data_IF_485520819231
#
_entry.id   IF_485520819231
#
_cell.length_a   1.000
_cell.length_b   1.000
_cell.length_c   1.000
_cell.angle_alpha   90.00
_cell.angle_beta   90.00
_cell.angle_gamma   90.00
#
_symmetry.space_group_name_H-M   'P 1'
#
loop_
_entity.id
_entity.type
_entity.pdbx_description
1 polymer ?
#
# COMPACT_ATOMS: atom_id res chain seq x y z
N UNK A 1 -7.66 -7.09 19.92
CA UNK A 1 -7.67 -6.13 19.06
C UNK A 1 -9.06 -6.45 18.04
N UNK A 2 -9.80 -5.10 17.65
CA UNK A 2 -10.63 -5.35 16.90
C UNK A 2 -10.23 -5.12 15.67
N UNK A 3 -11.60 -5.38 14.43
CA UNK A 3 -11.26 -5.63 13.13
C UNK A 3 -10.86 -4.50 13.03
N UNK A 4 -11.61 -3.50 13.42
CA UNK A 4 -11.31 -1.94 13.19
C UNK A 4 -10.26 -1.10 13.22
N UNK A 5 -9.32 -2.09 14.52
CA UNK A 5 -8.47 -1.35 14.87
C UNK A 5 -7.29 -1.53 13.87
N UNK A 6 -7.26 -3.43 13.18
CA UNK A 6 -6.26 -3.74 11.56
C UNK A 6 -6.74 -2.75 11.10
N UNK A 7 -7.72 -2.60 10.65
CA UNK A 7 -8.41 -1.49 9.25
C UNK A 7 -7.44 -0.33 9.62
N UNK A 8 -7.52 0.47 10.70
CA UNK A 8 -6.91 1.68 10.94
C UNK A 8 -5.40 1.06 10.81
N UNK A 9 -4.93 0.55 11.21
CA UNK A 9 -2.95 0.30 11.46
C UNK A 9 -2.74 -0.46 9.54
N UNK A 10 -3.85 -0.64 8.85
CA UNK A 10 -3.76 -0.91 7.17
C UNK A 10 -3.83 0.23 6.37
N UNK A 11 -4.57 1.07 7.16
CA UNK A 11 -4.65 2.82 6.12
C UNK A 11 -3.59 3.20 6.42
N UNK A 12 -3.44 3.25 7.88
CA UNK A 12 -1.87 4.21 8.33
C UNK A 12 -0.52 3.27 7.39
N UNK A 13 -0.60 2.28 6.91
CA UNK A 13 0.36 1.52 6.68
C UNK A 13 0.59 2.27 4.98
N UNK A 14 -0.66 1.78 4.42
CA UNK A 14 -0.84 2.61 3.12
C UNK A 14 -0.61 4.36 2.62
N UNK A 15 -0.87 4.76 3.50
CA UNK A 15 -0.46 6.12 3.73
C UNK A 15 1.10 6.35 3.81
N UNK A 16 1.95 5.37 4.89
CA UNK A 16 3.52 5.34 4.76
C UNK A 16 3.98 4.72 3.43
N UNK A 17 3.03 3.86 2.97
CA UNK A 17 3.81 3.49 1.47
C UNK A 17 3.47 4.17 0.60
N UNK A 18 2.51 5.16 0.30
CA UNK A 18 2.73 6.28 -0.43
C UNK A 18 3.45 7.21 -0.13
N UNK A 19 4.11 7.48 0.71
CA UNK A 19 5.03 8.15 1.06
C UNK A 19 6.35 8.04 0.49
N UNK A 20 6.34 6.58 0.74
CA UNK A 20 7.40 5.87 0.64
C UNK A 20 7.90 5.59 -0.86
N UNK A 21 7.13 5.38 -1.59
CA UNK A 21 6.63 5.69 -3.23
C UNK A 21 6.88 6.66 -4.14
N UNK A 22 5.99 7.76 -3.11
CA UNK A 22 6.50 9.30 -3.68
C UNK A 22 7.93 10.03 -3.56
N UNK A 23 8.55 9.74 -2.24
CA UNK A 23 10.17 9.79 -1.95
C UNK A 23 11.11 9.10 -2.68
N UNK A 24 10.87 7.88 -3.28
CA UNK A 24 11.54 6.97 -4.42
C UNK A 24 12.61 6.22 -2.95
N UNK A 25 11.43 5.95 -1.75
CA UNK A 25 12.78 5.27 -0.76
C UNK A 25 11.77 3.60 -0.84
N UNK A 26 13.15 3.20 -1.71
CA UNK A 26 12.34 1.77 -2.00
C UNK A 26 12.57 0.19 -0.79
N UNK A 27 13.75 1.20 -0.14
CA UNK A 27 13.51 0.13 1.02
C UNK A 27 13.11 0.68 1.69
N UNK A 28 12.54 1.79 2.38
CA UNK A 28 11.32 1.79 3.55
C UNK A 28 10.13 1.22 2.95
N UNK A 29 9.95 1.22 1.31
CA UNK A 29 8.85 0.58 0.70
C UNK A 29 8.44 -0.68 1.07
N UNK A 30 9.66 -1.73 0.46
CA UNK A 30 9.95 -3.09 1.13
C UNK A 30 9.59 -3.47 2.22
N UNK A 31 10.49 -2.85 3.52
CA UNK A 31 10.22 -2.74 5.11
C UNK A 31 8.31 -2.52 5.08
N UNK A 32 7.65 -1.96 4.85
CA UNK A 32 6.23 -1.33 5.07
C UNK A 32 5.16 -2.63 4.00
N UNK A 33 5.75 -3.04 3.46
CA UNK A 33 5.48 -3.87 2.34
C UNK A 33 4.73 -5.22 3.37
N UNK A 34 6.06 -5.55 3.62
CA UNK A 34 6.41 -6.86 4.46
C UNK A 34 4.98 -6.67 5.81
N UNK A 35 5.50 -5.47 6.81
CA UNK A 35 4.81 -5.39 7.73
C UNK A 35 2.71 -5.26 7.37
N UNK A 36 3.05 -5.08 6.61
CA UNK A 36 1.74 -4.95 5.71
C UNK A 36 0.93 -6.68 5.38
N UNK A 37 1.87 -7.31 4.73
CA UNK A 37 1.58 -8.59 4.47
C UNK A 37 1.07 -9.02 5.98
N UNK A 38 2.15 -8.97 6.89
CA UNK A 38 1.89 -9.64 8.14
C UNK A 38 0.28 -9.38 8.54
N UNK A 39 -0.12 -7.75 8.35
CA UNK A 39 -1.07 -7.54 8.69
C UNK A 39 -2.66 -8.25 8.51
N UNK A 40 -2.50 -7.90 6.53
CA UNK A 40 -3.15 -8.89 5.66
C UNK A 40 -4.08 -9.81 6.20
N UNK A 41 -2.56 -11.09 6.94
CA UNK A 41 -3.07 -12.22 7.18
C UNK A 41 -3.69 -12.09 8.60
N UNK A 42 -3.54 -11.41 9.05
CA UNK A 42 -4.31 -11.09 10.61
C UNK A 42 -5.95 -10.44 10.12
N UNK A 43 -5.78 -9.52 9.12
CA UNK A 43 -6.73 -8.92 9.22
C UNK A 43 -8.00 -10.33 8.36
N UNK A 44 -7.53 -11.21 7.34
CA UNK A 44 -7.84 -12.50 6.55
C UNK A 44 -8.67 -13.87 8.29
N UNK A 45 -8.19 -13.47 8.90
CA UNK A 45 -8.50 -14.15 10.41
C UNK A 45 -9.61 -13.35 10.96
N UNK A 46 -10.12 -12.59 10.93
CA UNK A 46 -10.49 -11.67 11.50
C UNK A 46 -11.88 -11.33 11.18
N UNK A 47 -12.84 -11.64 11.99
CA UNK A 47 -14.67 -11.56 11.91
C UNK A 47 -14.78 -10.00 12.09
N UNK A 48 -15.46 -9.61 10.45
CA UNK A 48 -16.09 -8.43 10.82
C UNK A 48 -17.68 -8.57 10.64
N UNK A 49 -17.99 -7.14 10.97
CA UNK A 49 -19.72 -7.37 10.70
C UNK A 49 -20.26 -6.24 9.70
N UNK A 50 -21.52 -6.40 9.74
CA UNK A 50 -21.98 -5.71 8.09
C UNK A 50 -21.63 -4.04 8.62
N UNK A 51 -21.48 -3.62 9.93
CA UNK A 51 -21.27 -2.26 9.87
C UNK A 51 -19.93 -1.59 9.43
N UNK A 52 -18.64 -2.89 9.51
CA UNK A 52 -17.54 -2.55 8.95
C UNK A 52 -17.42 -2.48 7.82
N UNK A 53 -18.15 -2.68 7.07
CA UNK A 53 -17.67 -2.72 5.28
C UNK A 53 -17.77 -1.83 4.30
N UNK A 54 -17.84 -0.29 5.25
CA UNK A 54 -17.39 0.84 4.66
C UNK A 54 -16.25 0.93 4.89
N UNK A 55 -15.65 0.74 5.68
CA UNK A 55 -14.08 0.91 6.14
C UNK A 55 -13.06 -0.41 5.31
N UNK A 56 -13.90 -1.37 4.88
CA UNK A 56 -13.01 -2.51 4.47
C UNK A 56 -13.08 -1.99 3.11
N UNK A 57 -14.19 -1.46 2.17
CA UNK A 57 -14.25 -0.57 0.90
C UNK A 57 -13.17 0.33 0.84
N UNK A 58 -12.83 1.22 1.36
CA UNK A 58 -12.34 2.19 1.71
C UNK A 58 -10.55 1.22 1.45
N UNK A 59 -10.39 0.72 2.38
CA UNK A 59 -8.76 0.05 2.83
C UNK A 59 -8.62 -0.72 1.23
N UNK A 60 -9.29 -1.20 0.86
CA UNK A 60 -9.25 -2.09 -1.03
C UNK A 60 -9.52 -1.14 -1.74
N UNK A 61 -9.83 -0.21 -1.67
CA UNK A 61 -9.75 1.04 -3.04
C UNK A 61 -8.32 1.80 -2.07
N UNK A 62 -8.03 1.74 -1.01
CA UNK A 62 -6.60 2.75 -0.92
C UNK A 62 -5.52 1.72 -1.71
N UNK A 63 -5.51 0.45 -1.24
CA UNK A 63 -4.55 -0.67 -2.23
C UNK A 63 -4.74 -0.69 -3.64
N UNK A 64 -5.94 -0.32 -4.00
CA UNK A 64 -6.15 -0.17 -5.80
C UNK A 64 -5.00 1.16 -6.45
N UNK A 65 -5.33 2.37 -5.41
CA UNK A 65 -5.02 3.49 -5.78
C UNK A 65 -3.35 3.20 -5.61
N UNK A 66 -2.59 2.75 -4.18
CA UNK A 66 -0.98 2.32 -4.18
C UNK A 66 -0.77 1.46 -5.75
N UNK A 67 -1.55 0.60 -5.72
CA UNK A 67 -0.54 -0.30 -7.25
C UNK A 67 -0.73 0.52 -8.35
N UNK A 68 -1.79 1.35 -7.99
CA UNK A 68 -1.72 2.30 -9.78
C UNK A 68 -0.68 3.29 -9.61
N UNK A 69 0.01 3.78 -8.54
CA UNK A 69 1.26 4.69 -8.06
C UNK A 69 2.47 3.75 -7.86
N UNK A 70 2.13 3.12 -7.84
CA UNK A 70 3.89 2.07 -7.97
C UNK A 70 3.86 2.08 -9.43
N UNK A 71 2.72 1.54 -10.44
CA UNK A 71 3.02 1.31 -11.62
C UNK A 71 3.28 2.63 -12.41
N UNK A 72 2.75 3.59 -11.84
CA UNK A 72 3.23 5.24 -12.95
C UNK A 72 4.81 5.29 -12.29
N UNK A 73 4.98 5.11 -11.16
CA UNK A 73 6.06 5.41 -10.45
C UNK A 73 7.56 4.08 -11.44
N UNK A 74 6.56 3.34 -11.71
CA UNK A 74 7.52 2.09 -12.56
C UNK A 74 7.67 2.91 -13.86
N UNK A 75 6.91 3.27 -14.47
CA UNK A 75 6.90 3.56 -15.82
C UNK A 75 7.78 4.95 -15.98
N UNK A 76 7.66 6.01 -15.51
CA UNK A 76 8.73 7.21 -15.00
C UNK A 76 10.04 6.45 -14.85
N UNK A 77 9.94 5.56 -14.17
CA UNK A 77 12.02 5.46 -13.95
C UNK A 77 12.45 4.33 -15.33
N UNK A 78 11.48 3.35 -15.97
CA UNK A 78 11.62 2.98 -17.38
C UNK A 78 11.87 4.32 -18.57
N UNK A 79 11.42 4.87 -18.58
CA UNK A 79 11.57 6.29 -18.91
C UNK A 79 12.98 7.17 -18.95
N UNK A 80 12.94 7.39 -18.07
CA UNK A 80 14.81 7.96 -17.09
C UNK A 80 15.38 7.18 -17.69
N UNK A 81 15.59 5.66 -17.68
CA UNK A 81 16.50 4.87 -17.75
C UNK A 81 16.78 4.73 -19.65
N UNK A 82 15.97 4.74 -20.07
CA UNK A 82 15.95 4.51 -21.75
C UNK A 82 15.99 5.74 -22.10
N UNK A 83 15.86 7.22 -21.58
CA UNK A 83 16.37 8.33 -21.97
C UNK A 83 17.89 8.69 -21.05
N UNK A 84 18.39 7.98 -20.56
CA UNK A 84 19.94 8.04 -19.90
C UNK A 84 20.40 7.10 -20.74
N UNK A 85 19.83 6.48 -21.26
CA UNK A 85 20.87 5.06 -22.38
C UNK A 85 21.22 6.01 -23.70
N UNK A 86 20.74 6.91 -24.15
CA UNK A 86 20.44 7.42 -25.51
C UNK A 86 21.55 8.71 -25.47
N UNK A 87 22.03 9.08 -24.42
CA UNK A 87 23.25 9.83 -24.23
C UNK A 87 24.47 9.52 -23.94
#
# INVERSE_FOLDING_TARGET
>A
MSGKEFLSQLANLNESCRKAIEEEDYQRLQALMQLKKELLALLRKTSFVPEDLPEIHRALKEEEELASLALIKKKHLEERLVAGVLH
#
